data_IF_991634866420
#
_entry.id   IF_991634866420
#
_cell.length_a   1.000
_cell.length_b   1.000
_cell.length_c   1.000
_cell.angle_alpha   90.00
_cell.angle_beta   90.00
_cell.angle_gamma   90.00
#
_symmetry.space_group_name_H-M   'P 1'
#
loop_
_entity.id
_entity.type
_entity.pdbx_description
1 polymer ?
#
# COMPACT_ATOMS: atom_id res chain seq x y z
N UNK A 1 -1.98 -21.98 12.36
CA UNK A 1 -3.57 -21.12 12.39
C UNK A 1 -3.48 -21.42 13.81
N UNK A 2 -3.37 -20.49 14.81
CA UNK A 2 -4.31 -20.11 16.13
C UNK A 2 -5.96 -20.47 15.87
N UNK A 3 -6.60 -21.44 16.70
CA UNK A 3 -8.04 -21.27 16.82
C UNK A 3 -7.97 -20.44 17.99
N UNK A 4 -8.97 -19.35 17.84
CA UNK A 4 -10.17 -18.92 18.47
C UNK A 4 -11.38 -19.31 18.65
N UNK A 5 -11.83 -18.92 19.99
CA UNK A 5 -13.48 -18.72 20.05
C UNK A 5 -14.09 -17.53 20.13
N UNK A 6 -14.75 -16.84 19.28
CA UNK A 6 -15.40 -15.20 19.97
C UNK A 6 -16.85 -15.35 19.35
N UNK A 7 -17.62 -14.92 20.16
CA UNK A 7 -19.35 -14.68 19.71
C UNK A 7 -19.53 -13.84 18.79
N UNK A 8 -20.00 -13.90 17.69
CA UNK A 8 -20.35 -12.98 16.76
C UNK A 8 -21.61 -13.27 16.25
N UNK A 9 -22.11 -11.96 16.01
CA UNK A 9 -23.36 -11.55 15.35
C UNK A 9 -23.83 -12.12 14.24
N UNK A 10 -24.67 -13.16 14.23
CA UNK A 10 -24.84 -13.87 13.06
C UNK A 10 -25.32 -13.40 11.77
N UNK A 11 -26.18 -12.63 11.56
CA UNK A 11 -26.83 -11.58 10.84
C UNK A 11 -25.81 -10.72 10.11
N UNK A 12 -24.27 -10.51 10.75
CA UNK A 12 -23.47 -9.70 10.31
C UNK A 12 -22.66 -10.35 9.58
N UNK A 13 -22.37 -11.67 10.01
CA UNK A 13 -21.65 -12.82 9.48
C UNK A 13 -22.38 -13.19 8.05
N UNK A 14 -23.52 -13.37 7.91
CA UNK A 14 -24.12 -13.57 7.17
C UNK A 14 -24.49 -12.68 5.89
N UNK A 15 -24.43 -11.14 6.36
CA UNK A 15 -24.05 -10.40 5.36
C UNK A 15 -22.86 -10.29 5.26
N UNK A 16 -21.64 -10.47 5.78
CA UNK A 16 -19.73 -10.67 5.02
C UNK A 16 -19.99 -11.67 3.84
N UNK A 17 -21.11 -12.42 4.59
CA UNK A 17 -20.91 -14.00 3.34
C UNK A 17 -21.52 -13.92 2.05
N UNK A 18 -22.46 -12.97 2.49
CA UNK A 18 -23.33 -12.42 0.97
C UNK A 18 -22.11 -11.68 0.18
N UNK A 19 -21.49 -10.55 0.92
CA UNK A 19 -20.83 -9.53 0.25
C UNK A 19 -19.46 -10.21 -0.13
N UNK A 20 -18.77 -11.02 0.38
CA UNK A 20 -17.95 -11.50 0.19
C UNK A 20 -17.74 -13.02 -1.05
N UNK A 21 -19.39 -13.25 -0.99
CA UNK A 21 -19.88 -14.48 -1.97
C UNK A 21 -19.45 -15.75 -1.65
N UNK A 22 -19.23 -15.93 0.06
CA UNK A 22 -18.45 -17.51 0.73
C UNK A 22 -19.83 -18.05 1.50
N UNK A 23 -18.73 -19.34 1.54
CA UNK A 23 -20.36 -20.56 2.02
C UNK A 23 -20.19 -20.63 3.17
N UNK A 24 -18.88 -20.20 4.12
CA UNK A 24 -18.38 -20.69 5.32
C UNK A 24 -18.30 -19.41 6.03
N UNK A 25 -19.01 -19.33 7.63
CA UNK A 25 -18.43 -18.59 8.55
C UNK A 25 -17.34 -18.31 8.51
N UNK A 26 -16.21 -19.19 9.03
CA UNK A 26 -14.97 -18.93 8.91
C UNK A 26 -14.07 -18.06 7.63
N UNK A 27 -14.83 -18.38 6.55
CA UNK A 27 -14.20 -17.59 5.19
C UNK A 27 -14.45 -16.69 4.90
N UNK A 28 -15.47 -15.84 5.41
CA UNK A 28 -16.35 -14.61 5.59
C UNK A 28 -15.50 -13.68 7.02
N UNK A 29 -15.15 -14.54 7.24
CA UNK A 29 -14.44 -13.54 9.33
C UNK A 29 -13.14 -13.28 8.76
N UNK A 30 -12.66 -14.37 7.62
CA UNK A 30 -11.13 -13.92 7.69
C UNK A 30 -11.27 -13.09 6.57
N UNK A 31 -11.63 -12.94 5.44
CA UNK A 31 -12.05 -12.18 4.09
C UNK A 31 -11.83 -10.69 5.11
N UNK A 32 -12.87 -10.57 5.56
CA UNK A 32 -13.24 -9.53 6.50
C UNK A 32 -12.63 -8.48 7.06
N UNK A 33 -11.90 -9.65 7.99
CA UNK A 33 -10.52 -8.89 8.60
C UNK A 33 -9.36 -8.66 7.87
N UNK A 34 -9.57 -9.48 6.99
CA UNK A 34 -7.94 -8.91 5.41
C UNK A 34 -8.47 -8.14 4.86
N UNK A 35 -9.75 -7.70 4.73
CA UNK A 35 -10.31 -6.14 3.87
C UNK A 35 -10.39 -5.10 5.12
N UNK A 36 -10.17 -5.43 6.31
CA UNK A 36 -10.58 -4.18 7.26
C UNK A 36 -8.73 -4.03 7.54
N UNK A 37 -8.08 -4.63 7.92
CA UNK A 37 -6.32 -4.29 7.63
C UNK A 37 -5.77 -3.94 6.41
N UNK A 38 -6.07 -4.49 5.70
CA UNK A 38 -5.55 -3.80 4.11
C UNK A 38 -6.22 -2.63 3.93
N UNK A 39 -7.41 -2.06 4.28
CA UNK A 39 -7.82 -0.69 4.38
C UNK A 39 -7.05 0.08 5.06
N UNK A 40 -6.93 -0.23 6.23
CA UNK A 40 -5.77 1.04 7.63
C UNK A 40 -4.90 0.79 6.77
N UNK A 41 -3.85 -0.28 6.43
CA UNK A 41 -2.63 -0.09 6.17
C UNK A 41 -2.87 0.82 4.66
N UNK A 42 -3.77 0.66 3.85
CA UNK A 42 -3.80 1.22 2.65
C UNK A 42 -4.26 3.03 2.88
N UNK A 43 -4.84 3.46 3.72
CA UNK A 43 -4.52 4.47 4.70
C UNK A 43 -3.31 5.20 5.08
N UNK A 44 -2.81 4.07 5.98
CA UNK A 44 -1.08 5.08 6.52
C UNK A 44 -0.29 4.91 5.43
N UNK A 45 -0.62 3.74 4.66
CA UNK A 45 0.42 4.41 3.17
C UNK A 45 0.05 5.45 2.41
N UNK A 46 -1.27 5.98 2.25
CA UNK A 46 -1.50 7.17 1.57
C UNK A 46 -1.24 8.21 2.33
N UNK A 47 -1.26 8.01 3.74
CA UNK A 47 -0.65 9.63 4.99
C UNK A 47 0.47 9.51 4.84
N UNK A 48 1.53 7.96 4.48
CA UNK A 48 2.61 8.22 4.68
C UNK A 48 3.56 8.62 3.10
N UNK A 49 2.83 8.30 1.96
CA UNK A 49 3.05 9.09 0.48
C UNK A 49 2.21 10.56 0.83
N UNK A 50 1.29 11.43 1.65
CA UNK A 50 1.20 12.78 1.37
C UNK A 50 1.72 13.14 2.31
N UNK A 51 2.73 12.73 3.70
CA UNK A 51 3.60 12.77 4.57
C UNK A 51 5.03 12.83 4.06
N UNK A 52 5.06 12.58 2.91
CA UNK A 52 6.19 12.47 2.12
C UNK A 52 7.39 11.84 2.86
N UNK A 53 7.22 10.60 3.53
CA UNK A 53 8.13 9.51 4.33
C UNK A 53 8.11 8.48 3.93
N UNK A 54 7.86 8.42 1.99
CA UNK A 54 8.19 6.94 1.43
C UNK A 54 9.06 7.60 0.78
N UNK A 55 10.77 7.15 0.75
CA UNK A 55 11.78 7.60 0.27
C UNK A 55 12.16 6.93 -0.94
N UNK A 56 11.97 7.50 -2.01
CA UNK A 56 11.62 6.90 -3.66
C UNK A 56 12.75 7.34 -4.24
N UNK A 57 13.54 8.18 -3.74
CA UNK A 57 14.69 8.41 -4.02
C UNK A 57 15.89 7.21 -4.63
N UNK A 58 15.85 5.82 -3.76
CA UNK A 58 16.57 4.76 -3.92
C UNK A 58 16.07 4.53 -5.39
N UNK A 59 14.65 3.87 -5.54
CA UNK A 59 13.92 3.55 -6.73
C UNK A 59 14.17 4.56 -8.16
N UNK A 60 13.89 5.80 -7.65
CA UNK A 60 13.96 7.10 -8.60
C UNK A 60 15.95 6.91 -9.46
N UNK A 61 16.61 6.43 -8.14
CA UNK A 61 17.83 6.17 -8.70
C UNK A 61 18.19 4.96 -9.64
N UNK A 62 17.44 3.94 -9.00
CA UNK A 62 17.56 2.90 -9.71
C UNK A 62 16.84 2.42 -11.14
N UNK A 63 15.83 2.95 -11.12
CA UNK A 63 14.86 3.11 -12.66
C UNK A 63 14.82 4.22 -13.22
N UNK A 64 15.15 5.24 -13.09
CA UNK A 64 15.14 6.53 -13.66
C UNK A 64 15.47 6.31 -15.00
N UNK A 65 15.12 7.88 -15.77
CA UNK A 65 15.19 7.89 -17.06
C UNK A 65 16.62 7.91 -17.36
N UNK A 66 16.83 6.72 -18.32
CA UNK A 66 18.34 6.18 -19.20
C UNK A 66 18.81 7.39 -20.51
N UNK A 67 19.99 7.79 -20.30
CA UNK A 67 20.75 7.67 -21.75
C UNK A 67 20.92 6.60 -22.74
N UNK A 68 21.51 6.95 -24.05
CA UNK A 68 21.33 6.05 -24.81
C UNK A 68 22.10 5.02 -24.60
N UNK A 69 23.28 5.16 -23.62
CA UNK A 69 24.49 4.46 -23.02
C UNK A 69 23.92 3.58 -21.92
N UNK A 70 22.93 4.20 -21.17
CA UNK A 70 22.83 3.12 -19.91
C UNK A 70 22.82 4.13 -19.18
N UNK A 71 23.14 5.23 -18.66
CA UNK A 71 23.43 5.50 -17.30
C UNK A 71 22.12 6.78 -17.18
N UNK A 72 22.42 6.95 -15.71
CA UNK A 72 21.43 7.70 -15.54
C UNK A 72 21.08 8.86 -15.90
N UNK A 73 20.29 9.68 -16.21
CA UNK A 73 20.18 11.14 -16.68
C UNK A 73 19.53 11.78 -15.41
N UNK A 74 20.67 11.97 -14.56
CA UNK A 74 20.41 13.34 -13.73
C UNK A 74 20.51 14.78 -14.20
N UNK A 75 19.22 15.46 -14.00
CA UNK A 75 18.85 16.72 -14.58
C UNK A 75 19.63 17.57 -13.04
N UNK A 76 20.72 17.81 -13.39
CA UNK A 76 21.51 19.02 -12.69
C UNK A 76 21.26 20.20 -12.69
N UNK A 77 19.95 20.61 -12.29
CA UNK A 77 19.43 21.95 -12.21
C UNK A 77 19.56 22.63 -11.42
N UNK A 78 20.35 23.37 -11.67
CA UNK A 78 20.75 24.83 -10.22
C UNK A 78 21.86 24.89 -9.54
N UNK A 79 23.10 25.27 -9.56
CA UNK A 79 23.21 26.33 -9.29
C UNK A 79 24.83 26.69 -9.64
N UNK A 80 24.86 28.37 -9.68
CA UNK A 80 25.99 29.22 -9.75
C UNK A 80 27.11 29.55 -11.17
N UNK A 81 26.75 30.58 -11.58
CA UNK A 81 28.12 30.80 -11.66
C UNK A 81 27.59 32.61 -11.59
N UNK A 82 27.92 33.35 -10.99
CA UNK A 82 28.75 34.88 -10.54
C UNK A 82 29.73 35.49 -11.74
N UNK A 83 29.60 36.12 -12.90
CA UNK A 83 30.80 36.95 -13.05
C UNK A 83 30.75 36.90 -14.66
N UNK A 84 30.66 38.08 -15.54
CA UNK A 84 31.13 39.61 -15.37
C UNK A 84 30.64 40.26 -15.64
#
# INVERSE_FOLDING_TARGET
MARTVIDLDDDMVAEAMRIFGTKTKAKAVRLAMEDSVKRHLRQEFFDAMDAGDLDFSEILETTGPRNADGSLKHTDGHDGDRAA
#
